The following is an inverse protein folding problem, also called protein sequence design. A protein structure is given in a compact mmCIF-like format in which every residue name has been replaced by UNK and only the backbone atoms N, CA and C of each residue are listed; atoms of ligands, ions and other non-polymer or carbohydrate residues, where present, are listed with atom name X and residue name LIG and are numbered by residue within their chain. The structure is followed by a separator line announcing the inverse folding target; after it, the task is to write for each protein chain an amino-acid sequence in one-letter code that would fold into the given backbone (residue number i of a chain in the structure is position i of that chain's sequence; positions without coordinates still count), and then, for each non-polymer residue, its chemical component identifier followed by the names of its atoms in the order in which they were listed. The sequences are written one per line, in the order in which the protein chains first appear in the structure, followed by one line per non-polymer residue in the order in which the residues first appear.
data_IF_345986234129
#
_entry.id   IF_345986234129
#
_cell.length_a   1.000
_cell.length_b   1.000
_cell.length_c   1.000
_cell.angle_alpha   90.00
_cell.angle_beta   90.00
_cell.angle_gamma   90.00
#
_symmetry.space_group_name_H-M   'P 1'
#
loop_
_entity.id
_entity.type
_entity.pdbx_description
1 polymer ?
#
# COMPACT_ATOMS: atom_id res chain seq x y z
N UNK A 1 -30.37 1.27 -28.76
CA UNK A 1 -30.61 0.54 -29.62
C UNK A 1 -30.57 0.69 -31.37
N UNK A 2 -29.23 0.94 -32.10
CA UNK A 2 -28.87 0.09 -33.53
C UNK A 2 -27.92 0.21 -33.42
N UNK A 3 -27.40 -1.54 -33.38
CA UNK A 3 -26.12 -1.82 -33.75
C UNK A 3 -26.14 -2.98 -34.51
N UNK A 4 -26.65 -2.44 -35.75
CA UNK A 4 -26.87 -3.47 -36.53
C UNK A 4 -27.02 -2.99 -38.11
N UNK A 5 -25.82 -3.52 -38.62
CA UNK A 5 -25.86 -3.49 -40.59
C UNK A 5 -24.71 -3.74 -40.86
N UNK A 6 -23.02 -3.53 -40.28
CA UNK A 6 -22.17 -4.22 -41.32
C UNK A 6 -21.07 -4.90 -40.21
N UNK A 7 -21.29 -6.27 -40.67
CA UNK A 7 -20.37 -7.53 -40.06
C UNK A 7 -19.41 -7.84 -40.56
N UNK A 8 -18.27 -7.02 -38.77
CA UNK A 8 -17.14 -6.58 -38.66
C UNK A 8 -17.18 -6.04 -37.56
N UNK A 9 -17.66 -6.56 -36.23
CA UNK A 9 -17.50 -5.99 -34.90
C UNK A 9 -17.39 -6.62 -33.57
N UNK A 10 -16.60 -6.78 -33.84
CA UNK A 10 -16.15 -7.21 -32.03
C UNK A 10 -16.33 -5.41 -31.66
N UNK A 11 -17.62 -5.44 -30.49
CA UNK A 11 -17.76 -4.13 -30.24
C UNK A 11 -16.99 -4.78 -28.91
N UNK A 12 -15.22 -3.83 -28.93
CA UNK A 12 -14.52 -3.92 -27.61
C UNK A 12 -15.76 -3.02 -27.06
N UNK A 13 -15.90 -3.72 -26.01
CA UNK A 13 -16.97 -3.11 -24.78
C UNK A 13 -16.71 -1.52 -23.88
N UNK A 14 -15.17 -1.41 -24.20
CA UNK A 14 -14.55 -0.81 -23.55
C UNK A 14 -14.41 -1.15 -21.98
N UNK A 15 -14.42 -2.54 -21.40
CA UNK A 15 -14.67 -2.82 -20.42
C UNK A 15 -13.48 -3.59 -20.34
N UNK A 16 -12.74 -3.70 -18.98
CA UNK A 16 -11.70 -4.22 -18.30
C UNK A 16 -11.77 -5.60 -18.40
N UNK A 17 -11.17 -6.41 -18.75
CA UNK A 17 -11.09 -7.92 -18.84
C UNK A 17 -10.77 -8.32 -17.16
N UNK A 18 -11.38 -9.83 -16.44
CA UNK A 18 -11.00 -9.22 -15.18
C UNK A 18 -9.31 -9.95 -15.25
N UNK A 19 -8.66 -10.82 -15.80
CA UNK A 19 -7.38 -11.26 -15.86
C UNK A 19 -6.32 -9.97 -15.96
N UNK A 20 -7.03 -9.15 -16.59
CA UNK A 20 -6.39 -7.87 -17.07
C UNK A 20 -6.70 -6.47 -15.89
N UNK A 21 -7.51 -7.12 -14.74
CA UNK A 21 -7.62 -5.96 -14.03
C UNK A 21 -6.28 -5.90 -12.89
N UNK A 22 -5.83 -6.55 -12.21
CA UNK A 22 -5.00 -6.84 -11.51
C UNK A 22 -2.93 -6.07 -12.07
N UNK A 23 -2.87 -5.93 -13.29
CA UNK A 23 -2.06 -5.09 -14.23
C UNK A 23 -3.05 -3.47 -14.58
N UNK A 24 -3.66 -3.38 -14.76
CA UNK A 24 -4.60 -2.22 -14.25
C UNK A 24 -4.26 -1.65 -13.47
N UNK A 25 -5.11 -1.85 -12.41
CA UNK A 25 -4.99 -1.37 -11.19
C UNK A 25 -3.59 -0.90 -10.58
N UNK A 26 -2.77 -2.21 -10.52
CA UNK A 26 -0.95 -2.04 -10.31
C UNK A 26 -0.47 -0.86 -10.95
N UNK A 27 -1.03 -0.35 -12.01
CA UNK A 27 -0.48 0.65 -13.27
C UNK A 27 -1.10 2.29 -12.66
N UNK A 28 -2.37 2.36 -12.37
CA UNK A 28 -2.67 3.28 -11.50
C UNK A 28 -2.22 3.68 -10.21
N UNK A 29 -1.90 2.88 -8.82
CA UNK A 29 -1.59 3.14 -7.50
C UNK A 29 -0.15 2.94 -7.76
N UNK A 30 0.93 2.38 -8.64
CA UNK A 30 2.23 2.77 -8.84
C UNK A 30 2.63 3.98 -9.37
N UNK A 31 1.56 4.61 -10.56
CA UNK A 31 1.41 6.17 -11.18
C UNK A 31 1.43 7.05 -10.54
N UNK A 32 0.47 6.73 -9.04
CA UNK A 32 0.25 8.17 -8.39
C UNK A 32 1.63 7.61 -7.25
N UNK A 33 2.12 6.99 -6.64
CA UNK A 33 3.27 6.67 -5.73
C UNK A 33 4.50 7.47 -6.71
N UNK A 34 4.58 6.84 -7.93
CA UNK A 34 5.66 7.70 -9.04
C UNK A 34 5.41 9.48 -8.59
N UNK A 35 4.46 9.68 -9.58
CA UNK A 35 4.00 10.65 -8.86
C UNK A 35 3.79 11.82 -7.60
N UNK A 36 3.45 11.21 -6.36
CA UNK A 36 3.59 11.87 -5.87
C UNK A 36 4.32 11.85 -4.08
N UNK A 37 5.03 10.84 -4.15
CA UNK A 37 5.96 10.45 -3.57
C UNK A 37 7.71 10.90 -3.44
N UNK A 38 7.74 11.39 -5.07
CA UNK A 38 9.27 12.26 -5.07
C UNK A 38 10.24 11.54 -4.37
N UNK A 39 11.06 12.01 -3.76
CA UNK A 39 12.39 11.01 -3.93
C UNK A 39 11.98 9.80 -2.79
N UNK A 40 10.92 9.48 -2.49
CA UNK A 40 10.16 8.44 -1.38
C UNK A 40 10.36 7.14 -2.32
N UNK A 41 9.22 7.58 -3.86
CA UNK A 41 8.94 6.53 -4.51
C UNK A 41 9.42 5.23 -3.73
N UNK A 42 11.04 5.28 -4.32
CA UNK A 42 11.62 4.31 -4.19
C UNK A 42 11.34 3.15 -2.95
N UNK A 43 10.88 4.01 -2.10
CA UNK A 43 10.92 3.37 -0.43
C UNK A 43 9.26 2.32 -0.73
N UNK A 44 8.75 3.20 -1.30
CA UNK A 44 7.22 2.78 -1.57
C UNK A 44 6.88 1.61 -2.70
N UNK A 45 8.11 0.95 -3.06
CA UNK A 45 7.98 -0.49 -4.24
C UNK A 45 8.95 -0.10 -5.44
N UNK A 46 9.03 1.07 -5.45
CA UNK A 46 10.09 1.72 -6.43
C UNK A 46 10.16 0.97 -7.90
N UNK A 47 10.86 0.99 -8.44
CA UNK A 47 11.11 0.48 -9.86
C UNK A 47 10.24 -1.56 -9.79
N UNK A 48 9.98 -1.87 -8.79
CA UNK A 48 9.17 -3.17 -8.43
C UNK A 48 7.92 -3.17 -7.53
N UNK A 49 7.19 -1.62 -8.02
CA UNK A 49 6.15 -1.46 -7.59
C UNK A 49 5.03 -2.06 -8.54
N UNK A 50 4.90 -2.58 -9.86
CA UNK A 50 3.88 -2.87 -10.30
C UNK A 50 3.86 -4.30 -10.52
N UNK A 51 5.28 -5.00 -10.53
CA UNK A 51 5.04 -6.22 -10.67
C UNK A 51 4.93 -6.98 -9.14
N UNK A 52 5.10 -5.95 -8.38
CA UNK A 52 4.99 -6.69 -7.13
C UNK A 52 3.76 -6.49 -6.50
N UNK A 53 2.45 -5.58 -7.11
CA UNK A 53 1.30 -5.20 -6.36
C UNK A 53 0.97 -5.98 -7.04
N UNK A 54 1.29 -6.51 -9.03
CA UNK A 54 -0.18 -7.12 -9.67
C UNK A 54 0.57 -8.47 -9.37
N UNK A 55 1.38 -9.35 -8.82
CA UNK A 55 1.20 -10.68 -7.88
C UNK A 55 0.58 -10.65 -6.57
N UNK A 56 1.01 -9.41 -5.80
CA UNK A 56 -0.20 -9.79 -4.77
C UNK A 56 -1.72 -9.47 -4.89
N UNK A 57 -2.12 -8.84 -5.70
CA UNK A 57 -3.44 -9.03 -6.39
C UNK A 57 -3.77 -10.18 -6.94
N UNK A 58 -3.30 -11.12 -8.01
CA UNK A 58 -3.19 -12.30 -8.69
C UNK A 58 -3.35 -13.41 -7.57
N UNK A 59 -2.25 -12.95 -6.30
CA UNK A 59 -2.22 -14.28 -5.41
C UNK A 59 -3.10 -13.62 -4.02
N UNK A 60 -3.86 -12.73 -4.46
CA UNK A 60 -4.59 -12.32 -2.52
C UNK A 60 -6.01 -11.69 -3.16
N UNK A 61 -6.45 -11.14 -3.45
CA UNK A 61 -7.95 -10.69 -3.81
C UNK A 61 -8.44 -11.00 -4.89
N UNK A 62 -7.63 -11.25 -6.23
CA UNK A 62 -8.35 -11.83 -7.26
C UNK A 62 -8.49 -13.00 -7.31
N UNK A 63 -8.16 -14.01 -6.12
CA UNK A 63 -8.34 -15.32 -6.12
C UNK A 63 -9.81 -15.45 -5.21
N UNK A 64 -9.77 -14.49 -4.15
CA UNK A 64 -10.68 -14.36 -4.01
C UNK A 64 -11.89 -14.35 -4.45
N UNK A 65 -11.98 -13.19 -5.40
CA UNK A 65 -12.82 -13.35 -6.58
C UNK A 65 -13.16 -14.31 -7.37
N UNK A 66 -12.72 -14.61 -8.03
CA UNK A 66 -12.41 -15.57 -8.77
C UNK A 66 -13.30 -17.34 -8.31
N UNK A 67 -12.77 -16.92 -7.27
CA UNK A 67 -13.79 -18.32 -6.06
C UNK A 67 -14.99 -17.92 -5.80
N UNK A 68 -15.51 -15.99 -5.71
CA UNK A 68 -16.91 -15.75 -5.30
C UNK A 68 -17.74 -15.72 -6.69
N UNK A 69 -17.30 -15.86 -7.85
CA UNK A 69 -17.60 -15.69 -9.08
C UNK A 69 -18.45 -16.71 -9.62
N UNK A 70 -17.20 -17.95 -9.47
CA UNK A 70 -17.80 -19.44 -9.46
C UNK A 70 -18.20 -19.96 -8.64
N UNK A 71 -18.27 -19.28 -6.95
CA UNK A 71 -19.69 -19.74 -6.34
C UNK A 71 -20.95 -18.74 -6.49
N UNK A 72 -20.57 -17.91 -7.91
CA UNK A 72 -22.15 -17.20 -7.89
C UNK A 72 -22.64 -16.26 -7.05
N UNK A 73 -22.10 -15.93 -6.01
CA UNK A 73 -22.30 -15.11 -4.84
C UNK A 73 -21.97 -13.16 -5.54
N UNK A 74 -21.50 -13.24 -6.44
CA UNK A 74 -20.25 -11.99 -6.96
C UNK A 74 -20.90 -12.11 -9.19
N UNK A 75 -20.64 -11.16 -9.54
CA UNK A 75 -20.58 -10.77 -10.86
C UNK A 75 -19.63 -9.95 -10.98
N UNK A 76 -18.58 -9.74 -11.93
CA UNK A 76 -17.64 -9.33 -12.46
C UNK A 76 -17.99 -7.89 -13.62
N UNK A 77 -18.21 -6.61 -13.03
CA UNK A 77 -18.35 -5.59 -14.23
C UNK A 77 -17.24 -5.17 -14.72
N UNK A 78 -16.81 -5.54 -15.71
CA UNK A 78 -15.46 -4.82 -16.57
C UNK A 78 -15.65 -3.30 -16.90
N UNK A 79 -17.21 -2.78 -17.17
CA UNK A 79 -17.19 -1.39 -17.25
C UNK A 79 -17.10 -0.36 -15.45
N UNK A 80 -17.43 -0.84 -14.87
CA UNK A 80 -17.73 -0.32 -13.67
C UNK A 80 -15.84 -0.62 -13.80
N UNK A 81 -15.41 -1.31 -13.60
CA UNK A 81 -13.60 -1.66 -13.25
C UNK A 81 -12.81 -0.48 -14.01
N UNK A 82 -13.28 -0.06 -15.55
CA UNK A 82 -12.82 1.01 -16.35
C UNK A 82 -12.97 2.42 -15.87
N UNK A 83 -14.62 2.54 -15.19
CA UNK A 83 -14.80 3.66 -14.95
C UNK A 83 -13.89 4.11 -13.43
N UNK A 84 -13.81 3.06 -12.61
CA UNK A 84 -12.94 3.35 -11.50
C UNK A 84 -11.68 3.43 -11.65
N UNK A 85 -10.92 2.86 -12.65
CA UNK A 85 -9.27 3.30 -12.84
C UNK A 85 -9.46 4.60 -13.56
N UNK A 86 -10.37 4.88 -14.18
CA UNK A 86 -10.23 6.56 -14.80
C UNK A 86 -10.66 7.76 -13.66
N UNK A 87 -11.25 7.16 -12.37
CA UNK A 87 -11.74 7.97 -11.48
C UNK A 87 -10.40 8.16 -10.58
N UNK A 88 -9.69 7.26 -10.01
CA UNK A 88 -8.88 7.15 -9.53
C UNK A 88 -7.45 7.43 -9.91
N UNK A 89 -7.44 7.47 -11.08
CA UNK A 89 -6.28 8.12 -12.02
C UNK A 89 -6.94 9.66 -11.68
N UNK A 90 -8.01 10.80 -11.92
CA UNK A 90 -8.58 12.03 -11.45
C UNK A 90 -8.32 11.98 -10.13
N UNK A 91 -8.41 11.21 -9.24
CA UNK A 91 -8.06 11.36 -7.87
C UNK A 91 -6.49 11.50 -7.41
N UNK A 92 -5.71 10.97 -8.22
CA UNK A 92 -4.09 11.21 -7.72
C UNK A 92 -3.55 10.74 -7.00
N UNK A 93 -2.80 11.77 -6.26
CA UNK A 93 -2.27 11.48 -4.69
C UNK A 93 -3.57 11.15 -3.61
N UNK A 94 -4.70 11.55 -3.84
CA UNK A 94 -5.65 11.39 -2.83
C UNK A 94 -6.22 10.01 -3.01
N UNK A 95 -5.63 8.78 -4.03
CA UNK A 95 -6.53 7.96 -4.09
C UNK A 95 -6.09 6.38 -3.10
N UNK A 96 -5.40 7.20 -1.95
CA UNK A 96 -5.12 6.05 -0.88
C UNK A 96 -5.75 6.39 0.51
N UNK A 97 -6.25 7.67 0.70
CA UNK A 97 -7.17 8.00 1.83
C UNK A 97 -8.63 8.70 1.73
N UNK A 98 -9.16 8.77 0.02
CA UNK A 98 -10.24 9.13 0.18
C UNK A 98 -11.11 7.88 0.18
N UNK A 99 -12.47 7.63 0.03
CA UNK A 99 -13.43 6.38 0.06
C UNK A 99 -13.43 6.61 -1.46
N UNK A 100 -13.03 5.19 -1.72
CA UNK A 100 -13.42 4.72 -3.37
C UNK A 100 -14.44 4.81 -3.90
N UNK A 101 -14.74 6.03 -5.09
CA UNK A 101 -15.51 6.10 -5.70
C UNK A 101 -16.96 4.99 -6.08
N UNK A 102 -18.00 5.45 -6.21
CA UNK A 102 -19.09 4.53 -6.49
C UNK A 102 -19.19 3.31 -7.85
N UNK A 103 -18.11 3.75 -8.62
CA UNK A 103 -17.76 2.91 -9.62
C UNK A 103 -17.10 2.00 -9.47
N UNK A 104 -16.30 1.74 -8.34
CA UNK A 104 -15.19 0.78 -8.03
C UNK A 104 -15.76 -0.17 -6.86
N UNK A 105 -16.88 0.49 -6.21
CA UNK A 105 -18.20 -0.65 -5.48
C UNK A 105 -18.64 -1.44 -6.63
N UNK A 106 -19.04 -0.81 -8.05
CA UNK A 106 -19.83 -1.10 -8.88
C UNK A 106 -18.68 -2.68 -9.70
N UNK A 107 -17.78 -2.75 -9.40
CA UNK A 107 -16.51 -3.55 -9.92
C UNK A 107 -17.54 -5.12 -9.77
N UNK A 108 -17.64 -5.64 -8.57
CA UNK A 108 -18.16 -6.73 -8.10
C UNK A 108 -19.58 -6.43 -7.61
N UNK A 109 -20.91 -6.75 -7.99
CA UNK A 109 -22.10 -6.90 -8.07
C UNK A 109 -22.48 -8.26 -6.95
N UNK A 110 -22.54 -7.78 -5.87
CA UNK A 110 -23.04 -9.25 -4.94
C UNK A 110 -24.53 -9.48 -5.24
N UNK A 111 -24.62 -10.60 -4.71
CA UNK A 111 -25.91 -11.39 -5.35
C UNK A 111 -26.78 -12.08 -3.40
N UNK A 112 -25.80 -12.12 -2.49
CA UNK A 112 -26.10 -12.42 -1.42
C UNK A 112 -27.57 -11.23 -0.90
N UNK A 113 -28.60 -11.87 0.00
CA UNK A 113 -29.70 -10.76 0.07
C UNK A 113 -29.06 -10.57 1.41
N UNK A 114 -29.97 -8.96 1.91
CA UNK A 114 -29.37 -8.66 3.03
C UNK A 114 -30.19 -9.56 4.37
N UNK A 115 -29.23 -10.23 5.53
CA UNK A 115 -29.46 -11.13 6.29
C UNK A 115 -29.08 -12.30 6.27
N UNK A 116 -28.26 -12.66 5.58
CA UNK A 116 -27.96 -13.91 4.98
C UNK A 116 -26.48 -13.57 5.29
N UNK A 117 -25.80 -14.95 5.05
CA UNK A 117 -24.89 -15.15 5.83
C UNK A 117 -23.51 -15.06 3.96
N UNK A 118 -22.13 -14.40 4.77
CA UNK A 118 -21.62 -13.40 3.67
C UNK A 118 -20.39 -13.99 4.09
N UNK A 119 -19.16 -13.61 3.25
CA UNK A 119 -17.38 -13.80 3.87
C UNK A 119 -17.17 -12.57 3.64
N UNK A 120 -17.23 -11.94 2.25
CA UNK A 120 -16.57 -10.35 2.80
C UNK A 120 -18.02 -9.14 1.85
N UNK A 121 -17.73 -8.34 1.83
CA UNK A 121 -18.59 -7.20 1.54
C UNK A 121 -18.89 -6.64 0.17
N UNK A 122 -18.60 -7.07 -0.65
CA UNK A 122 -18.72 -7.25 -2.38
C UNK A 122 -19.62 -8.50 -2.72
N UNK A 123 -19.72 -9.78 -1.65
CA UNK A 123 -20.90 -10.63 -2.08
C UNK A 123 -22.25 -9.90 -1.69
N UNK A 124 -22.50 -9.09 -0.69
CA UNK A 124 -24.06 -8.81 -0.54
C UNK A 124 -24.44 -7.58 -1.52
N UNK A 125 -25.51 -7.87 -1.68
CA UNK A 125 -26.24 -7.36 -2.43
C UNK A 125 -26.61 -5.79 -2.61
N UNK A 126 -26.68 -4.84 -3.71
CA UNK A 126 -26.77 -3.43 -3.04
C UNK A 126 -26.02 -2.45 -2.51
N UNK A 127 -26.41 -1.84 -1.46
CA UNK A 127 -25.13 -1.27 -0.45
C UNK A 127 -25.15 -1.81 0.62
N UNK A 128 -24.72 -3.05 0.69
CA UNK A 128 -24.49 -3.52 2.08
C UNK A 128 -22.76 -3.97 2.28
N UNK A 129 -22.96 -4.10 3.40
CA UNK A 129 -21.14 -4.80 3.86
C UNK A 129 -21.38 -6.32 4.54
N UNK A 130 -20.27 -7.30 4.49
CA UNK A 130 -20.44 -8.30 5.36
C UNK A 130 -20.05 -7.98 6.94
N UNK A 131 -21.02 -8.17 7.49
CA UNK A 131 -20.77 -7.76 9.23
C UNK A 131 -19.79 -8.58 9.96
N UNK A 132 -19.19 -8.83 10.33
CA UNK A 132 -18.20 -9.75 11.25
C UNK A 132 -17.94 -11.03 10.78
N UNK A 133 -17.60 -11.06 9.25
CA UNK A 133 -16.45 -11.88 8.86
C UNK A 133 -15.19 -12.10 9.39
N UNK A 134 -14.77 -13.50 9.91
CA UNK A 134 -13.34 -14.23 9.93
C UNK A 134 -13.40 -15.35 9.17
N UNK A 135 -13.44 -15.44 7.96
CA UNK A 135 -13.14 -16.38 6.94
C UNK A 135 -11.50 -17.13 7.52
N UNK A 136 -11.63 -18.67 7.22
CA UNK A 136 -12.77 -19.43 7.24
C UNK A 136 -13.96 -20.10 8.09
N UNK A 137 -13.61 -19.47 9.49
CA UNK A 137 -13.78 -19.69 11.02
C UNK A 137 -15.42 -19.03 10.95
N UNK A 138 -15.65 -18.19 10.44
CA UNK A 138 -17.31 -17.48 10.27
C UNK A 138 -17.24 -16.50 9.51
N UNK A 139 -18.68 -17.07 9.34
CA UNK A 139 -19.46 -16.21 8.11
C UNK A 139 -20.10 -15.00 9.20
N UNK A 140 -19.84 -13.64 8.19
CA UNK A 140 -20.25 -12.50 8.27
C UNK A 140 -22.05 -12.65 8.04
N UNK A 141 -22.83 -11.72 8.19
CA UNK A 141 -24.03 -11.05 7.85
C UNK A 141 -24.18 -9.95 6.84
N UNK A 142 -24.98 -9.89 5.87
CA UNK A 142 -25.08 -9.02 4.89
C UNK A 142 -25.93 -7.92 5.32
N UNK A 143 -25.03 -6.59 6.05
CA UNK A 143 -26.04 -5.82 6.84
C UNK A 143 -25.73 -4.32 5.87
N UNK A 144 -26.99 -3.28 6.28
CA UNK A 144 -26.54 -2.24 5.28
C UNK A 144 -25.64 -1.36 6.00
N UNK A 145 -24.97 -0.69 4.83
CA UNK A 145 -23.80 0.33 5.12
C UNK A 145 -24.44 1.49 6.32
N UNK A 146 -23.55 1.54 7.50
CA UNK A 146 -23.62 2.76 8.71
C UNK A 146 -23.32 4.17 7.73
N UNK A 147 -24.74 4.72 8.39
CA UNK A 147 -25.00 6.26 8.09
C UNK A 147 -23.23 7.19 8.92
N UNK A 148 -23.75 8.23 8.21
CA UNK A 148 -22.69 9.82 9.00
C UNK A 148 -22.93 9.85 10.37
N UNK A 149 -21.74 9.27 11.17
CA UNK A 149 -21.98 9.30 12.70
C UNK A 149 -21.90 8.01 13.63
N UNK A 150 -21.89 7.14 12.96
CA UNK A 150 -22.32 5.48 13.44
C UNK A 150 -21.07 4.86 13.68
N UNK A 151 -21.09 4.29 14.58
CA UNK A 151 -19.19 3.74 14.97
C UNK A 151 -19.27 2.72 13.89
N UNK A 152 -18.05 2.89 13.57
CA UNK A 152 -17.58 1.56 12.51
C UNK A 152 -16.10 1.02 12.81
N UNK A 153 -15.38 -0.30 12.28
CA UNK A 153 -14.36 -0.35 12.50
C UNK A 153 -13.19 -0.46 11.12
N UNK A 154 -14.36 -0.61 10.04
CA UNK A 154 -13.45 -0.19 8.73
C UNK A 154 -14.65 0.87 7.87
N UNK A 155 -13.72 1.35 7.01
CA UNK A 155 -14.37 2.14 6.00
C UNK A 155 -15.70 1.74 5.31
N UNK A 156 -14.94 0.37 4.99
CA UNK A 156 -16.47 -0.52 4.25
C UNK A 156 -18.05 -0.74 5.08
N UNK A 157 -17.70 -0.62 6.12
CA UNK A 157 -19.03 -0.49 6.68
C UNK A 157 -19.82 0.80 6.52
N UNK A 158 -19.07 2.14 5.94
CA UNK A 158 -19.57 2.86 6.04
C UNK A 158 -20.50 3.17 4.56
N UNK A 159 -21.62 4.08 4.29
CA UNK A 159 -22.11 4.50 2.98
C UNK A 159 -21.59 4.88 2.11
N UNK A 160 -21.72 4.86 0.94
CA UNK A 160 -20.58 5.72 -0.27
C UNK A 160 -20.55 7.04 0.03
N UNK A 161 -18.83 7.60 -0.03
CA UNK A 161 -18.87 8.46 -0.11
C UNK A 161 -18.24 8.83 1.75
N UNK A 162 -18.21 8.01 2.24
CA UNK A 162 -17.86 8.12 3.74
C UNK A 162 -16.88 7.13 4.00
N UNK A 163 -15.70 7.35 4.93
CA UNK A 163 -15.05 6.86 5.06
C UNK A 163 -14.70 6.40 6.96
N UNK A 164 -14.21 5.39 7.95
CA UNK A 164 -14.31 4.97 8.89
C UNK A 164 -12.71 6.10 9.82
N UNK A 165 -13.26 7.23 10.07
CA UNK A 165 -12.41 7.99 10.94
C UNK A 165 -12.78 8.17 12.32
N UNK A 166 -11.38 8.24 13.11
CA UNK A 166 -11.82 8.00 14.62
C UNK A 166 -13.24 7.47 15.46
N UNK A 167 -13.02 5.99 14.51
CA UNK A 167 -14.26 5.33 14.67
C UNK A 167 -15.31 5.23 14.21
N UNK A 168 -15.66 6.65 13.51
CA UNK A 168 -17.10 6.79 13.17
C UNK A 168 -17.18 6.77 11.82
N UNK A 169 -18.35 6.86 11.33
CA UNK A 169 -18.41 7.16 9.72
C UNK A 169 -18.94 8.52 9.54
N UNK A 170 -17.77 8.63 8.68
CA UNK A 170 -18.01 10.47 8.05
C UNK A 170 -17.31 10.72 6.83
N UNK A 171 -17.54 12.05 6.38
CA UNK A 171 -16.40 12.13 5.16
C UNK A 171 -15.47 12.29 5.95
N UNK A 172 -14.35 11.89 4.62
CA UNK A 172 -12.30 12.01 5.25
C UNK A 172 -12.22 13.45 5.21
N UNK A 173 -11.29 13.65 6.58
CA UNK A 173 -10.80 14.91 6.57
C UNK A 173 -9.61 14.79 6.10
N UNK A 174 -9.12 13.82 5.66
CA UNK A 174 -7.87 13.73 5.04
C UNK A 174 -7.87 14.80 3.49
N UNK A 175 -7.02 15.43 3.46
CA UNK A 175 -6.88 16.65 2.01
C UNK A 175 -5.61 17.47 2.20
N UNK A 176 -5.14 17.84 1.21
CA UNK A 176 -3.84 18.88 1.38
C UNK A 176 -3.93 20.06 2.39
N UNK A 177 -3.06 20.17 2.74
CA UNK A 177 -3.23 21.09 3.98
C UNK A 177 -4.39 21.30 5.22
N UNK A 178 -5.00 19.55 4.64
CA UNK A 178 -5.93 20.21 6.15
C UNK A 178 -5.02 19.06 7.25
N UNK A 179 -5.93 19.16 8.26
CA UNK A 179 -6.01 18.10 9.38
C UNK A 179 -5.24 16.78 9.45
N UNK A 180 -4.48 16.56 10.18
CA UNK A 180 -3.85 15.16 10.52
C UNK A 180 -3.08 14.63 12.11
N UNK A 181 -3.15 13.80 11.97
CA UNK A 181 -3.24 12.78 13.15
C UNK A 181 -4.31 13.09 14.26
N UNK A 182 -3.93 13.72 15.57
CA UNK A 182 -5.04 13.90 16.66
C UNK A 182 -5.82 12.45 17.14
N UNK A 183 -6.21 12.45 17.85
CA UNK A 183 -7.49 11.28 17.81
C UNK A 183 -8.30 10.58 17.42
N UNK A 184 -8.25 11.00 16.50
CA UNK A 184 -8.83 10.92 15.27
C UNK A 184 -8.12 10.14 14.05
N UNK A 185 -6.73 9.99 14.85
CA UNK A 185 -5.85 9.25 13.79
C UNK A 185 -6.02 9.62 12.15
N UNK A 186 -6.13 11.27 11.72
CA UNK A 186 -6.49 11.73 10.30
C UNK A 186 -4.88 11.29 9.68
N UNK A 187 -4.91 10.49 8.93
CA UNK A 187 -3.70 10.41 7.59
C UNK A 187 -3.40 11.10 6.25
N UNK A 188 -2.55 11.45 6.08
CA UNK A 188 -2.17 12.60 5.02
C UNK A 188 -1.98 11.87 3.69
N UNK A 189 -2.68 12.80 3.15
CA UNK A 189 -2.72 12.51 0.77
C UNK A 189 -1.28 11.93 0.88
N UNK A 190 -0.89 10.98 -0.08
CA UNK A 190 0.39 10.41 -0.30
C UNK A 190 1.17 11.38 -1.11
N UNK A 191 2.51 11.62 -0.51
CA UNK A 191 3.56 12.62 -0.79
C UNK A 191 3.55 13.93 0.58
N UNK A 192 2.56 13.76 1.10
CA UNK A 192 2.62 14.94 2.83
C UNK A 192 2.95 14.02 3.99
N UNK A 193 3.24 14.76 4.86
CA UNK A 193 3.75 14.52 6.37
C UNK A 193 2.36 15.29 7.13
N UNK A 194 2.06 14.61 8.28
CA UNK A 194 1.70 15.64 9.26
C UNK A 194 2.86 16.60 9.90
N UNK A 195 2.72 17.87 10.14
CA UNK A 195 3.63 18.24 10.89
C UNK A 195 2.85 19.29 12.01
N UNK A 196 3.42 18.82 13.29
CA UNK A 196 2.90 19.24 14.41
C UNK A 196 1.54 18.34 15.21
N UNK A 197 1.47 17.57 14.70
CA UNK A 197 0.78 16.34 15.25
C UNK A 197 1.35 15.06 15.95
N UNK A 198 0.70 14.60 16.73
CA UNK A 198 0.65 13.36 17.26
C UNK A 198 -0.57 13.09 17.84
N UNK A 199 -0.63 11.63 18.51
CA UNK A 199 -1.89 11.00 18.76
C UNK A 199 -2.54 11.73 19.56
N UNK A 200 -2.70 12.58 20.12
CA UNK A 200 -3.38 13.97 21.06
C UNK A 200 -3.21 15.04 20.19
N UNK A 201 -2.15 15.67 19.84
CA UNK A 201 -2.23 16.83 18.86
C UNK A 201 -2.87 16.80 17.19
N UNK A 202 -3.53 17.39 16.57
CA UNK A 202 -3.94 17.52 15.27
C UNK A 202 -3.22 18.41 14.94
N UNK A 203 -2.45 17.90 13.56
CA UNK A 203 -1.36 18.36 12.71
C UNK A 203 -1.70 19.26 11.82
N UNK A 204 -0.96 19.29 10.79
CA UNK A 204 -1.33 19.71 9.37
C UNK A 204 -0.66 19.07 7.99
N UNK A 205 -1.23 18.87 6.93
CA UNK A 205 -0.85 17.30 6.13
C UNK A 205 0.33 19.00 5.26
N UNK A 206 1.24 18.65 4.86
CA UNK A 206 2.15 19.52 4.73
C UNK A 206 3.13 18.63 3.27
N UNK A 207 3.02 19.11 2.10
CA UNK A 207 3.73 18.59 1.12
C UNK A 207 4.90 18.03 1.77
N UNK A 208 5.87 16.90 1.11
CA UNK A 208 7.15 16.66 1.02
C UNK A 208 8.54 17.89 1.31
N UNK A 209 7.43 18.71 -0.55
CA UNK A 209 8.52 19.50 -1.26
C UNK A 209 8.75 20.35 -0.63
N UNK A 210 7.58 21.19 0.15
CA UNK A 210 7.39 22.03 1.30
C UNK A 210 8.68 21.73 2.67
N UNK A 211 8.52 20.56 2.88
CA UNK A 211 9.86 20.52 4.43
C UNK A 211 10.74 20.09 4.01
N UNK A 212 11.17 19.77 2.82
CA UNK A 212 12.66 19.74 1.74
C UNK A 212 13.26 21.04 1.67
N UNK A 213 13.67 21.28 3.11
CA UNK A 213 14.35 23.19 3.53
C UNK A 213 15.48 23.01 3.91
N UNK A 214 16.26 21.97 4.11
CA UNK A 214 17.57 21.87 5.10
C UNK A 214 19.03 21.10 3.82
N UNK A 215 19.71 22.34 3.58
CA UNK A 215 21.12 22.24 2.55
C UNK A 215 22.02 21.36 2.54
N UNK A 216 22.87 21.34 1.76
CA UNK A 216 24.24 20.32 1.64
C UNK A 216 24.82 20.78 3.45
N UNK A 217 25.53 19.79 4.13
CA UNK A 217 25.87 20.16 5.70
C UNK A 217 24.94 20.68 6.42
N UNK A 218 23.44 21.25 6.19
CA UNK A 218 22.99 21.33 7.34
C UNK A 218 22.63 20.03 8.33
N UNK A 219 21.76 20.03 9.49
CA UNK A 219 21.21 19.35 10.04
C UNK A 219 19.25 19.42 9.41
N UNK A 220 19.33 18.02 9.36
CA UNK A 220 17.82 17.54 8.97
C UNK A 220 17.55 16.32 10.14
N UNK A 221 16.21 16.47 10.44
CA UNK A 221 15.68 15.32 11.31
C UNK A 221 14.61 14.83 10.64
N UNK A 222 14.06 13.61 10.40
CA UNK A 222 12.70 13.32 10.00
C UNK A 222 11.96 12.88 11.08
N UNK A 223 12.10 12.79 12.67
CA UNK A 223 11.11 13.11 14.05
C UNK A 223 10.76 14.26 13.79
N UNK A 224 11.32 15.53 13.87
CA UNK A 224 10.56 16.94 13.56
C UNK A 224 10.39 17.77 12.51
N UNK A 225 10.09 16.62 11.33
CA UNK A 225 9.73 17.15 10.44
C UNK A 225 10.79 18.22 9.48
N UNK A 226 11.82 18.17 9.74
CA UNK A 226 13.20 18.95 8.75
C UNK A 226 13.56 18.11 7.72
N UNK A 227 13.57 18.47 6.38
CA UNK A 227 14.19 17.00 5.44
C UNK A 227 15.07 17.89 4.66
N UNK A 228 15.91 17.07 4.27
CA UNK A 228 17.02 17.58 3.08
C UNK A 228 15.85 18.29 1.80
N UNK A 229 16.51 19.23 1.17
CA UNK A 229 16.45 19.52 -0.08
C UNK A 229 16.48 18.61 -1.20
N UNK A 230 15.37 18.37 -2.48
CA UNK A 230 15.93 17.39 -2.85
C UNK A 230 17.42 17.05 -3.66
N UNK A 231 17.04 16.02 -3.88
CA UNK A 231 18.07 14.86 -4.31
C UNK A 231 19.41 14.84 -3.59
N UNK A 232 18.76 15.59 -1.64
CA UNK A 232 20.12 14.91 -1.31
C UNK A 232 19.39 13.90 -0.11
N UNK A 233 20.61 13.34 0.99
CA UNK A 233 19.90 12.07 1.69
C UNK A 233 20.08 12.68 3.26
N UNK A 234 19.26 12.69 3.99
CA UNK A 234 18.98 12.80 5.53
C UNK A 234 20.05 11.77 5.79
N UNK A 235 21.25 11.70 6.61
CA UNK A 235 22.20 10.70 6.78
C UNK A 235 22.64 10.82 8.20
N UNK A 236 22.67 9.77 9.18
CA UNK A 236 23.02 9.61 10.71
C UNK A 236 24.83 9.47 10.45
N UNK A 237 25.06 10.88 10.88
CA UNK A 237 26.35 11.04 10.81
C UNK A 237 27.33 10.69 11.97
N UNK A 238 25.73 10.65 13.23
CA UNK A 238 26.81 10.10 14.56
C UNK A 238 25.55 10.11 15.86
N UNK A 239 26.10 10.06 17.15
CA UNK A 239 24.91 9.80 17.76
C UNK A 239 25.80 10.94 19.07
N UNK A 240 24.95 11.78 19.43
CA UNK A 240 25.01 12.92 20.62
C UNK A 240 24.18 12.32 21.87
N UNK A 241 24.21 13.37 23.08
CA UNK A 241 23.43 12.80 24.57
C UNK A 241 21.71 13.00 23.83
N UNK A 242 21.32 13.70 23.18
CA UNK A 242 20.09 13.47 22.58
C UNK A 242 19.62 12.39 21.70
N UNK A 243 20.30 11.44 20.67
CA UNK A 243 20.07 9.87 20.15
C UNK A 243 21.18 10.24 18.83
N UNK A 244 20.57 9.71 17.74
CA UNK A 244 20.87 9.97 16.80
C UNK A 244 21.63 11.53 15.72
N UNK A 245 22.62 11.58 15.33
CA UNK A 245 22.72 12.87 14.55
C UNK A 245 22.66 12.82 13.40
N UNK A 246 21.79 13.52 12.61
CA UNK A 246 21.18 13.61 11.26
C UNK A 246 22.15 14.82 10.53
N UNK A 247 22.24 14.43 9.36
CA UNK A 247 22.88 15.67 8.61
C UNK A 247 22.73 15.35 6.76
N UNK A 248 22.26 16.28 6.37
CA UNK A 248 22.17 16.79 4.78
C UNK A 248 23.34 16.52 3.61
N UNK A 249 23.42 15.39 3.29
CA UNK A 249 24.48 14.51 2.61
C UNK A 249 24.14 14.73 1.21
N UNK A 250 25.36 14.54 0.26
CA UNK A 250 25.22 14.49 -1.33
C UNK A 250 25.34 12.97 -1.82
N UNK A 251 24.02 12.41 -2.56
CA UNK A 251 24.26 11.13 -3.44
C UNK A 251 25.84 10.80 -3.65
N UNK A 252 25.99 9.53 -3.38
CA UNK A 252 27.54 8.98 -3.85
C UNK A 252 27.29 7.77 -4.95
N UNK A 253 28.38 7.34 -5.50
CA UNK A 253 28.54 6.62 -6.10
C UNK A 253 28.93 5.64 -5.82
N UNK A 254 28.69 3.68 -6.55
CA UNK A 254 29.00 2.47 -6.28
C UNK A 254 30.12 2.35 -5.59
N UNK A 255 29.99 1.76 -4.46
CA UNK A 255 31.42 1.67 -3.85
C UNK A 255 31.87 2.80 -3.08
N UNK A 256 31.49 3.93 -2.93
CA UNK A 256 31.91 4.81 -2.40
C UNK A 256 31.55 5.03 -1.33
N UNK A 257 31.98 6.11 -0.09
CA UNK A 257 31.78 6.36 1.17
C UNK A 257 30.40 6.86 1.00
N UNK A 258 29.53 5.94 2.71
CA UNK A 258 28.08 6.69 3.00
C UNK A 258 27.97 6.72 4.12
N UNK A 259 26.74 7.02 4.53
CA UNK A 259 26.19 7.32 5.28
C UNK A 259 24.61 6.64 5.72
N UNK A 260 24.19 5.42 6.46
CA UNK A 260 22.66 5.46 6.30
C UNK A 260 21.90 6.30 6.35
N UNK A 261 20.89 6.76 5.62
CA UNK A 261 20.21 7.94 5.56
C UNK A 261 19.04 7.90 4.31
N UNK A 262 17.79 8.68 4.83
CA UNK A 262 16.87 8.43 4.01
C UNK A 262 16.57 10.02 3.15
N UNK A 263 16.26 9.95 2.38
CA UNK A 263 16.36 8.70 0.99
C UNK A 263 18.07 8.44 0.57
N UNK A 264 17.97 6.94 0.57
CA UNK A 264 19.64 6.29 0.27
C UNK A 264 20.70 7.34 -0.17
N UNK A 265 21.61 7.16 0.39
CA UNK A 265 23.06 7.99 -0.27
C UNK A 265 23.26 7.09 -1.87
N UNK A 266 23.26 5.73 -1.60
CA UNK A 266 23.59 5.34 -2.48
C UNK A 266 23.44 5.00 -3.89
N UNK A 267 23.65 4.62 -4.65
CA UNK A 267 22.75 4.71 -5.87
C UNK A 267 21.57 3.80 -5.51
N UNK A 268 20.54 3.39 -6.78
CA UNK A 268 19.90 2.53 -6.83
C UNK A 268 19.88 1.11 -6.64
N UNK A 269 19.41 0.04 -5.96
CA UNK A 269 20.33 -1.16 -6.08
C UNK A 269 20.93 -1.93 -4.42
N UNK A 270 21.85 -0.45 -4.47
CA UNK A 270 22.72 0.12 -3.45
C UNK A 270 21.96 0.28 -2.03
N UNK A 271 22.80 -0.58 -0.58
CA UNK A 271 22.56 0.46 0.38
C UNK A 271 23.38 0.43 1.46
N UNK A 272 23.52 1.23 2.08
CA UNK A 272 25.33 1.82 3.03
C UNK A 272 24.94 0.49 4.16
N UNK A 273 26.31 0.34 3.99
CA UNK A 273 26.43 -1.19 4.88
C UNK A 273 26.75 -0.70 6.26
N UNK A 274 27.12 0.57 6.70
CA UNK A 274 26.96 1.23 7.55
C UNK A 274 25.58 0.61 8.98
N UNK A 275 26.28 1.06 10.56
CA UNK A 275 25.74 0.16 11.29
C UNK A 275 25.64 1.15 12.79
N UNK A 276 24.44 2.32 12.28
CA UNK A 276 24.74 3.53 13.58
C UNK A 276 23.95 2.71 14.75
N UNK A 277 23.55 1.48 15.00
CA UNK A 277 23.14 0.63 16.16
C UNK A 277 24.33 0.36 16.70
N UNK A 278 25.38 0.17 16.22
CA UNK A 278 26.47 -0.77 16.54
C UNK A 278 27.56 0.91 16.76
N UNK A 279 26.92 1.91 16.29
CA UNK A 279 27.96 3.09 16.60
C UNK A 279 28.44 3.50 15.48
N UNK A 280 28.42 2.44 14.43
CA UNK A 280 29.60 2.58 13.12
C UNK A 280 28.43 3.31 12.03
N UNK A 281 28.65 4.71 11.82
CA UNK A 281 27.97 5.46 11.18
C UNK A 281 28.72 5.84 9.77
N UNK A 282 30.27 5.80 9.83
CA UNK A 282 30.80 5.03 8.27
C UNK A 282 30.40 3.89 7.13
N UNK A 283 30.50 3.88 6.38
CA UNK A 283 29.80 2.31 5.43
C UNK A 283 30.42 2.94 3.94
N UNK A 284 30.16 1.75 3.27
CA UNK A 284 30.20 2.06 1.60
C UNK A 284 29.18 1.26 1.14
N UNK A 285 28.75 1.78 -0.09
CA UNK A 285 27.95 1.44 -0.77
C UNK A 285 27.92 0.16 -1.17
N UNK A 286 26.67 -0.68 -1.31
CA UNK A 286 27.08 -2.11 -0.97
C UNK A 286 25.73 -2.41 -2.29
N UNK A 287 25.74 -3.69 -2.94
CA UNK A 287 24.93 -4.10 -3.26
C UNK A 287 23.38 -4.76 -2.22
N UNK A 288 22.25 -4.37 -2.54
CA UNK A 288 21.48 -4.97 -2.46
C UNK A 288 21.30 -6.49 -1.92
N UNK A 289 21.33 -7.41 -1.00
CA UNK A 289 21.25 -8.89 -1.04
C UNK A 289 20.02 -8.83 -1.93
N UNK A 290 20.50 -10.02 -2.51
CA UNK A 290 19.68 -11.01 -3.53
C UNK A 290 19.04 -12.27 -2.65
N UNK A 291 18.05 -12.89 -3.47
CA UNK A 291 17.33 -13.93 -3.45
C UNK A 291 18.28 -14.99 -2.43
N UNK A 292 17.94 -15.44 -1.31
CA UNK A 292 18.35 -16.74 -0.54
C UNK A 292 19.85 -16.10 0.45
N UNK A 293 20.17 -14.64 0.44
CA UNK A 293 20.85 -13.64 1.21
C UNK A 293 20.28 -13.23 2.45
N UNK A 294 21.28 -13.11 3.26
CA UNK A 294 20.85 -12.38 4.61
C UNK A 294 20.85 -10.85 4.45
N UNK A 295 19.58 -10.41 4.76
CA UNK A 295 19.07 -8.91 4.55
C UNK A 295 20.09 -8.53 5.22
N UNK A 296 20.04 -6.80 4.15
CA UNK A 296 20.58 -5.59 4.46
C UNK A 296 19.99 -4.64 5.46
N UNK A 297 20.83 -3.82 6.24
CA UNK A 297 20.70 -2.81 6.72
C UNK A 297 20.14 -2.90 8.13
N UNK A 298 20.23 -1.76 8.93
CA UNK A 298 19.82 -1.93 10.13
C UNK A 298 18.66 -1.79 11.04
N UNK A 299 17.71 -0.45 9.91
CA UNK A 299 16.70 -0.65 10.33
C UNK A 299 15.24 -1.23 10.48
N UNK A 300 15.38 -1.42 9.16
CA UNK A 300 14.25 -2.77 8.45
C UNK A 300 14.60 -4.14 7.87
N UNK A 301 15.76 -4.17 7.05
CA UNK A 301 16.18 -4.88 6.61
C UNK A 301 16.11 -4.96 4.97
N UNK A 302 17.34 -4.55 4.27
CA UNK A 302 16.90 -3.98 3.07
C UNK A 302 17.24 -5.44 1.85
N UNK A 303 16.57 -5.52 0.88
CA UNK A 303 16.71 -6.27 0.03
C UNK A 303 16.69 -5.63 -1.22
N UNK A 304 17.79 -6.09 -2.23
CA UNK A 304 16.85 -6.28 -3.97
C UNK A 304 15.80 -6.01 -4.23
N UNK A 305 15.52 -4.95 -4.90
CA UNK A 305 13.82 -4.51 -5.58
C UNK A 305 13.04 -5.99 -5.50
N UNK A 306 11.86 -6.52 -5.80
CA UNK A 306 11.15 -7.37 -5.55
C UNK A 306 11.29 -8.58 -4.84
N UNK A 307 12.11 -8.12 -3.35
CA UNK A 307 12.47 -9.03 -2.51
C UNK A 307 11.65 -8.40 -1.03
N UNK A 308 11.62 -9.61 -0.37
CA UNK A 308 11.14 -9.09 1.12
C UNK A 308 11.98 -9.76 1.67
N UNK A 309 12.17 -8.94 3.19
CA UNK A 309 13.06 -9.34 4.12
C UNK A 309 12.11 -10.01 5.31
N UNK A 310 12.17 -11.50 4.75
CA UNK A 310 11.61 -12.92 5.51
C UNK A 310 12.37 -12.73 6.55
N UNK A 311 11.67 -12.72 8.27
CA UNK A 311 12.02 -13.14 9.28
C UNK A 311 12.29 -14.30 9.40
N UNK A 312 13.64 -15.21 9.48
CA UNK A 312 13.14 -16.64 10.03
C UNK A 312 14.55 -17.16 11.69
N UNK A 313 13.66 -18.32 11.69
CA UNK A 313 14.64 -18.40 13.53
C UNK A 313 16.10 -18.44 13.02
N UNK A 314 16.85 -18.92 12.02
CA UNK A 314 18.52 -18.76 11.52
C UNK A 314 18.47 -17.91 11.56
N UNK A 315 17.96 -16.59 10.81
CA UNK A 315 18.68 -15.61 10.93
C UNK A 315 17.40 -14.69 8.86
N UNK A 316 17.46 -13.57 8.96
CA UNK A 316 16.32 -13.04 8.48
C UNK A 316 17.20 -13.04 6.86
N UNK A 317 16.51 -13.43 5.91
CA UNK A 317 16.70 -13.56 4.27
C UNK A 317 16.21 -13.14 3.26
N UNK A 318 16.40 -12.83 2.43
CA UNK A 318 15.61 -11.18 1.11
C UNK A 318 15.35 -12.66 0.40
N UNK A 319 14.10 -12.61 0.35
CA UNK A 319 13.10 -14.34 -0.55
C UNK A 319 12.27 -13.24 -1.47
N UNK A 320 12.25 -14.03 -2.12
CA UNK A 320 11.26 -13.51 -3.37
C UNK A 320 10.00 -14.00 -2.98
N UNK A 321 8.68 -12.99 -2.71
CA UNK A 321 7.46 -13.62 -2.26
C UNK A 321 6.79 -14.75 -3.32
N UNK A 322 6.06 -15.81 -3.01
CA UNK A 322 5.78 -16.99 -3.52
C UNK A 322 4.52 -17.13 -3.98
N UNK A 323 3.96 -17.45 -5.22
CA UNK A 323 3.01 -17.87 -5.60
C UNK A 323 1.97 -18.31 -4.86
N UNK A 324 0.44 -18.86 -4.77
CA UNK A 324 -0.27 -19.88 -3.66
C UNK A 324 0.09 -20.71 -4.85
N UNK A 325 0.07 -22.22 -3.79
CA UNK A 325 0.75 -23.36 -4.28
C UNK A 325 2.18 -24.03 -4.08
N UNK A 326 2.92 -23.31 -4.19
CA UNK A 326 4.30 -23.05 -3.84
C UNK A 326 4.76 -23.12 -2.43
N UNK A 327 6.15 -23.82 -2.22
CA UNK A 327 6.60 -24.06 -0.56
C UNK A 327 6.58 -22.43 -0.03
N UNK A 328 6.82 -22.82 1.01
CA UNK A 328 6.57 -21.10 2.48
C UNK A 328 6.85 -21.57 3.60
N UNK A 329 7.64 -21.12 4.83
CA UNK A 329 7.80 -21.23 5.90
C UNK A 329 7.04 -20.38 6.92
N UNK A 330 6.93 -18.76 6.29
CA UNK A 330 6.05 -18.05 6.74
C UNK A 330 5.46 -17.19 5.52
N UNK A 331 4.42 -16.45 6.67
CA UNK A 331 3.57 -15.44 5.83
C UNK A 331 4.36 -14.54 4.40
N UNK A 332 5.10 -13.96 5.29
CA UNK A 332 6.08 -13.08 4.39
C UNK A 332 6.43 -13.16 3.13
N UNK A 333 6.82 -14.61 3.52
CA UNK A 333 6.90 -15.40 2.02
C UNK A 333 6.40 -15.92 0.70
N UNK A 334 5.20 -15.07 0.89
CA UNK A 334 3.83 -15.43 -0.24
C UNK A 334 2.88 -14.11 -0.71
N UNK A 335 3.15 -13.92 -1.56
CA UNK A 335 2.51 -12.57 -2.32
C UNK A 335 1.30 -12.53 -1.83
N UNK A 336 0.34 -13.63 -1.34
CA UNK A 336 -0.68 -13.53 -0.35
C UNK A 336 -0.95 -13.14 0.74
N UNK A 337 0.42 -12.93 1.46
CA UNK A 337 0.76 -13.06 2.60
C UNK A 337 -0.06 -13.92 3.74
N UNK A 338 -0.15 -14.87 2.97
CA UNK A 338 -0.73 -16.44 3.67
C UNK A 338 0.30 -17.79 3.30
N UNK A 339 0.68 -17.95 4.67
CA UNK A 339 1.56 -19.70 4.24
C UNK A 339 1.05 -20.45 5.36
N UNK A 340 0.19 -21.27 4.78
CA UNK A 340 -0.90 -22.81 5.24
C UNK A 340 0.06 -24.05 4.83
N UNK A 341 0.15 -24.53 6.29
CA UNK A 341 1.05 -26.01 6.31
C UNK A 341 2.01 -25.84 5.38
N UNK A 342 3.05 -25.11 5.01
CA UNK A 342 4.14 -24.78 4.35
C UNK A 342 3.89 -24.49 2.91
N UNK A 343 2.31 -24.35 2.77
CA UNK A 343 2.28 -23.89 1.15
C UNK A 343 1.41 -22.47 1.15
N UNK A 344 2.00 -21.75 0.29
CA UNK A 344 1.23 -19.97 -0.25
C UNK A 344 -0.33 -20.40 0.04
N UNK A 345 -0.99 -19.71 0.46
CA UNK A 345 -2.62 -19.73 0.37
C UNK A 345 -3.34 -18.44 -0.03
N UNK A 346 -4.18 -18.41 -0.94
CA UNK A 346 -5.08 -17.86 -1.13
C UNK A 346 -6.03 -17.71 -0.08
N UNK A 347 -6.35 -16.16 -0.11
CA UNK A 347 -7.53 -15.75 0.56
C UNK A 347 -8.83 -17.15 1.02
N UNK A 348 -9.40 -17.32 1.93
CA UNK A 348 -10.00 -18.18 1.35
C UNK A 348 -11.39 -17.80 2.08
N UNK A 349 -12.92 -18.40 1.47
CA UNK A 349 -14.49 -17.85 1.73
C UNK A 349 -14.77 -18.13 2.67
N UNK A 350 -15.24 -18.16 3.68
CA UNK A 350 -16.37 -18.70 4.22
C UNK A 350 -17.30 -19.99 3.88
N UNK A 351 -17.82 -20.75 4.39
CA UNK A 351 -18.45 -21.90 4.13
C UNK A 351 -20.22 -21.16 4.65
N UNK A 352 -20.70 -20.73 2.97
CA UNK A 352 -21.60 -20.15 2.49
C UNK A 352 -23.03 -21.19 2.76
#
# INVERSE_FOLDING_TARGET
MLCSALGLWACDSGGVAIEAAPAETAAVYCDAVDTCAGDFAGSLGGASCRTNFTASAENGAFELWDAAIARGTVTYDGAATRSCLDESRVAGCNVFNEAPPESCREILVGTIEAGEACSFSEECAGDAYCDGAACPETAGTCTARKASGTDCDGSDECVTGLVCEGGTCKTSSSRSGGPCDGPEGIACPLGELCVGGDEETVGTCTALSELQTAALDESCDPQVSTFCVSGLSCAVVGAGAGGAEFQCKAAVGAGEACNVGFPSMCPEGQYCDANPFMGMFDGTCAPLPTDGQDCAGSLEGECASGLVCVRGELGDTCTRPRPNGDACDVDQGCYSGRCESGVCAAPELCPL
#
